data_IF_092058560808
#
_entry.id   IF_092058560808
#
_cell.length_a   1.000
_cell.length_b   1.000
_cell.length_c   1.000
_cell.angle_alpha   90.00
_cell.angle_beta   90.00
_cell.angle_gamma   90.00
#
_symmetry.space_group_name_H-M   'P 1'
#
loop_
_entity.id
_entity.type
_entity.pdbx_description
1 polymer ?
#
# COMPACT_ATOMS: atom_id res chain seq x y z
N UNK A 1 -22.23 11.76 3.15
CA UNK A 1 -20.90 11.21 3.13
C UNK A 1 -20.33 10.72 1.45
N UNK A 2 -19.52 11.27 1.39
CA UNK A 2 -18.82 11.69 0.49
C UNK A 2 -17.17 11.64 0.33
N UNK A 3 -16.38 10.49 0.15
CA UNK A 3 -15.10 10.86 0.24
C UNK A 3 -14.08 9.90 -1.04
N UNK A 4 -15.06 9.95 -2.10
CA UNK A 4 -14.53 9.48 -3.38
C UNK A 4 -13.65 10.77 -3.97
N UNK A 5 -13.03 11.47 -3.24
CA UNK A 5 -12.22 12.86 -3.70
C UNK A 5 -11.34 11.91 -4.35
N UNK A 6 -11.14 11.71 -6.01
CA UNK A 6 -10.13 12.29 -6.64
C UNK A 6 -9.26 13.22 -6.46
N UNK A 7 -7.88 12.88 -5.30
CA UNK A 7 -6.93 13.13 -5.35
C UNK A 7 -6.11 12.87 -6.47
N UNK A 8 -5.61 13.58 -7.75
CA UNK A 8 -4.06 13.48 -8.67
C UNK A 8 -3.30 12.34 -8.56
N UNK A 9 -3.19 11.68 -9.32
CA UNK A 9 -2.40 10.59 -9.69
C UNK A 9 -0.76 11.12 -9.36
N UNK A 10 -0.36 11.61 -7.89
CA UNK A 10 0.73 10.96 -7.07
C UNK A 10 1.30 9.63 -8.12
N UNK A 11 1.99 9.56 -8.90
CA UNK A 11 1.89 7.77 -9.45
C UNK A 11 2.03 6.92 -8.45
N UNK A 12 1.62 6.00 -8.83
CA UNK A 12 2.11 4.54 -8.07
C UNK A 12 3.16 4.29 -8.32
N UNK A 13 3.63 4.23 -6.99
CA UNK A 13 5.26 3.87 -7.05
C UNK A 13 5.42 2.41 -6.87
N UNK A 14 6.27 1.66 -7.51
CA UNK A 14 6.65 0.26 -7.20
C UNK A 14 7.52 0.22 -5.91
N UNK A 15 6.80 -0.49 -5.11
CA UNK A 15 7.82 -1.09 -3.63
C UNK A 15 8.28 -2.62 -3.66
N UNK A 16 9.28 -2.94 -2.98
CA UNK A 16 9.55 -4.34 -2.57
C UNK A 16 9.07 -4.93 -1.12
N UNK A 17 7.73 -5.74 -1.11
CA UNK A 17 7.60 -6.26 0.25
C UNK A 17 9.03 -7.04 0.79
N UNK A 18 9.57 -6.90 2.05
CA UNK A 18 10.85 -7.21 2.10
C UNK A 18 9.89 -8.35 3.66
N UNK A 19 9.03 -8.42 4.22
CA UNK A 19 8.60 -9.01 5.07
C UNK A 19 7.20 -8.59 5.19
N UNK A 20 6.23 -10.12 5.40
CA UNK A 20 4.67 -10.26 5.42
C UNK A 20 4.63 -10.68 7.05
N UNK A 21 3.75 -9.96 7.90
CA UNK A 21 2.79 -10.17 9.30
C UNK A 21 2.05 -11.73 8.52
N UNK A 22 2.14 -12.96 9.61
CA UNK A 22 0.81 -13.98 9.04
C UNK A 22 0.89 -14.05 7.53
N UNK A 23 2.00 -14.34 6.68
CA UNK A 23 2.11 -14.59 5.10
C UNK A 23 1.59 -13.56 4.57
N UNK A 24 0.93 -12.65 4.64
CA UNK A 24 -0.11 -11.19 3.77
C UNK A 24 -0.23 -10.39 4.20
N UNK A 25 -0.28 -9.66 5.32
CA UNK A 25 0.30 -8.36 6.34
C UNK A 25 1.54 -7.88 5.58
N UNK A 26 1.33 -6.39 5.24
CA UNK A 26 3.15 -6.04 4.41
C UNK A 26 3.01 -5.68 6.13
N UNK A 27 4.18 -5.85 6.46
CA UNK A 27 5.43 -5.95 7.76
C UNK A 27 6.73 -5.04 7.85
N UNK A 28 7.09 -5.16 6.79
CA UNK A 28 8.16 -4.16 6.31
C UNK A 28 8.33 -4.13 4.54
N UNK A 29 8.47 -3.04 4.36
CA UNK A 29 8.77 -2.74 2.48
C UNK A 29 9.65 -1.57 2.64
N UNK A 30 10.43 -1.50 0.79
CA UNK A 30 11.05 -0.70 0.69
C UNK A 30 11.07 0.54 -0.33
N UNK A 31 11.35 1.77 -0.69
CA UNK A 31 10.48 2.46 -1.55
C UNK A 31 11.93 3.17 -1.78
N UNK A 32 12.17 3.67 -2.73
CA UNK A 32 13.37 4.45 -3.21
C UNK A 32 14.80 4.83 -1.99
N UNK A 33 15.02 3.29 -2.28
CA UNK A 33 15.85 2.63 -1.46
C UNK A 33 16.09 2.44 0.03
N UNK A 34 14.47 3.28 0.69
CA UNK A 34 14.81 3.85 2.04
C UNK A 34 13.82 2.44 3.05
N UNK A 35 14.13 2.00 4.19
CA UNK A 35 12.93 1.04 4.77
C UNK A 35 11.98 1.45 5.37
N UNK A 36 11.15 1.00 5.28
CA UNK A 36 9.59 1.58 6.19
C UNK A 36 9.23 0.36 6.56
N UNK A 37 9.00 0.49 8.30
CA UNK A 37 7.94 -0.63 9.05
C UNK A 37 6.77 -0.15 9.14
N UNK A 38 6.01 -1.16 9.44
CA UNK A 38 4.83 -0.71 9.41
C UNK A 38 4.27 -1.50 10.85
N UNK A 39 3.95 0.09 11.27
CA UNK A 39 3.65 0.34 13.08
C UNK A 39 1.95 -0.59 13.24
N UNK A 40 1.17 -0.36 11.79
CA UNK A 40 0.07 -0.58 11.71
C UNK A 40 -1.10 -0.63 10.30
N UNK A 41 -1.82 -1.61 10.10
CA UNK A 41 -3.04 -1.68 9.05
C UNK A 41 -3.80 -1.28 9.22
N UNK A 42 -4.00 -0.04 8.67
CA UNK A 42 -4.86 1.17 9.26
C UNK A 42 -6.39 0.50 8.60
N UNK A 43 -6.64 0.24 7.54
CA UNK A 43 -7.57 -0.71 6.89
C UNK A 43 -6.63 -1.49 5.37
N UNK A 44 -7.78 -2.51 4.90
CA UNK A 44 -7.81 -3.50 4.03
C UNK A 44 -9.33 -3.51 3.33
N UNK A 45 -8.91 -3.42 1.83
CA UNK A 45 -9.74 -3.60 1.36
C UNK A 45 -9.71 -4.46 -0.13
N UNK A 46 -10.66 -4.71 -1.07
CA UNK A 46 -9.91 -5.48 -2.35
C UNK A 46 -10.51 -4.19 -3.01
N UNK A 47 -10.12 -4.22 -4.29
CA UNK A 47 -10.39 -2.99 -5.52
C UNK A 47 -10.10 -4.19 -7.03
N UNK A 48 -11.15 -3.94 -7.67
CA UNK A 48 -11.09 -5.11 -8.81
C UNK A 48 -11.05 -3.66 -10.35
N UNK A 49 -10.58 -2.69 -10.45
CA UNK A 49 -11.05 -1.55 -11.71
C UNK A 49 -10.22 -2.18 -12.54
N UNK A 50 -9.34 -3.01 -12.59
CA UNK A 50 -8.49 -3.78 -13.58
C UNK A 50 -8.25 -5.10 -13.64
N UNK A 51 -8.12 -5.13 -12.17
CA UNK A 51 -7.38 -6.79 -11.95
C UNK A 51 -7.70 -6.92 -10.42
N UNK A 52 -7.92 -8.03 -9.98
CA UNK A 52 -7.66 -8.41 -8.84
C UNK A 52 -6.89 -7.39 -7.76
N UNK A 53 -6.92 -6.76 -7.16
CA UNK A 53 -6.29 -6.21 -6.24
C UNK A 53 -6.29 -6.26 -4.64
N UNK A 54 -5.58 -6.67 -3.62
CA UNK A 54 -5.66 -6.32 -2.24
C UNK A 54 -4.79 -4.88 -1.82
N UNK A 55 -5.47 -4.13 -1.19
CA UNK A 55 -5.14 -2.78 -0.88
C UNK A 55 -5.27 -2.55 0.70
N UNK A 56 -4.13 -2.35 1.10
CA UNK A 56 -4.19 -1.60 2.74
C UNK A 56 -3.29 -0.42 2.84
N UNK A 57 -4.05 -0.15 3.87
CA UNK A 57 -3.54 1.42 4.20
C UNK A 57 -2.95 1.03 5.37
N UNK A 58 -1.38 1.63 5.42
CA UNK A 58 -0.53 1.39 6.55
C UNK A 58 0.01 2.72 7.35
N UNK A 59 0.06 2.00 8.26
CA UNK A 59 0.98 3.74 9.19
C UNK A 59 2.26 3.40 9.86
N UNK A 60 2.85 3.82 9.16
CA UNK A 60 4.47 4.03 9.43
C UNK A 60 4.86 5.32 10.48
N UNK A 61 6.25 4.99 10.49
CA UNK A 61 6.63 6.31 11.58
C UNK A 61 6.74 7.76 10.56
N UNK A 62 7.05 7.59 8.92
CA UNK A 62 7.24 8.64 8.36
C UNK A 62 5.53 9.12 7.80
N UNK A 63 4.72 8.14 8.45
CA UNK A 63 3.48 8.64 7.87
C UNK A 63 2.69 7.59 6.79
N UNK A 64 1.22 8.05 6.78
CA UNK A 64 0.00 6.83 6.23
C UNK A 64 0.64 6.65 4.59
N UNK A 65 0.46 5.31 4.12
CA UNK A 65 0.70 5.12 2.76
C UNK A 65 -0.37 4.07 2.08
N UNK A 66 -0.66 4.19 1.22
CA UNK A 66 -2.00 3.19 0.68
C UNK A 66 -0.99 1.78 -0.07
N UNK A 67 -0.75 1.09 0.11
CA UNK A 67 -0.24 -0.01 -0.87
C UNK A 67 -1.04 -1.06 -1.17
N UNK A 68 -0.76 -1.17 -2.87
CA UNK A 68 -1.77 -1.84 -3.88
C UNK A 68 -0.84 -3.65 -4.16
N UNK A 69 -1.85 -4.32 -3.75
CA UNK A 69 -0.54 -6.04 -4.51
C UNK A 69 -1.89 -5.89 -5.42
N UNK A 70 -1.16 -6.31 -6.93
CA UNK A 70 -1.67 -6.95 -7.76
C UNK A 70 -1.51 -8.57 -7.34
N UNK A 71 -2.65 -9.30 -7.42
CA UNK A 71 -2.45 -10.37 -7.10
C UNK A 71 -2.12 -11.82 -7.97
N UNK A 72 -2.26 -11.44 -9.39
CA UNK A 72 -2.13 -11.92 -10.30
C UNK A 72 -0.65 -12.31 -10.78
N UNK A 73 0.33 -11.27 -10.56
CA UNK A 73 1.72 -11.03 -10.66
C UNK A 73 2.52 -10.29 -9.75
N UNK A 74 1.79 -10.20 -8.03
CA UNK A 74 2.50 -10.50 -6.97
C UNK A 74 3.16 -9.03 -6.99
N UNK A 75 3.05 -8.05 -7.64
CA UNK A 75 3.78 -7.16 -8.11
C UNK A 75 2.87 -6.04 -6.54
N UNK A 76 3.68 -5.20 -6.41
CA UNK A 76 3.34 -3.99 -5.05
C UNK A 76 3.53 -2.15 -6.06
N UNK A 77 2.79 -1.62 -5.10
CA UNK A 77 3.00 -0.30 -5.72
C UNK A 77 2.26 0.11 -4.58
N UNK A 78 2.83 1.49 -4.35
CA UNK A 78 2.49 2.43 -2.75
C UNK A 78 1.73 3.82 -3.75
N UNK A 79 1.39 4.33 -2.57
CA UNK A 79 0.30 6.08 -2.89
C UNK A 79 0.72 6.66 -1.42
N UNK A 80 1.76 7.84 -1.31
CA UNK A 80 1.48 8.70 0.08
C UNK A 80 -0.35 8.77 0.34
N UNK A 81 -0.71 8.42 1.34
CA UNK A 81 -1.55 8.90 2.33
C UNK A 81 -1.56 11.01 2.36
N UNK A 82 -2.67 11.06 2.55
CA UNK A 82 -2.88 12.58 2.75
C UNK A 82 -2.25 12.52 4.32
N UNK A 83 -1.36 13.28 4.84
CA UNK A 83 -1.07 12.91 6.38
C UNK A 83 -2.04 13.68 7.09
#
# INVERSE_FOLDING_TARGET
MNWFQHRRAHGRHAVEIQEKRFGYFPKTFRWRGKRYDVQAVERCWNATRHAPQLCFRVRCREGLFDLYQNVRDNTWQLVPGPA
#
